data_IF_603140404041
#
_entry.id   IF_603140404041
#
_cell.length_a   1.000
_cell.length_b   1.000
_cell.length_c   1.000
_cell.angle_alpha   90.00
_cell.angle_beta   90.00
_cell.angle_gamma   90.00
#
_symmetry.space_group_name_H-M   'P 1'
#
loop_
_entity.id
_entity.type
_entity.pdbx_description
1 polymer ?
#
# COMPACT_ATOMS: atom_id res chain seq x y z
N UNK A 1 63.71 38.03 14.69
CA UNK A 1 62.05 38.26 14.58
C UNK A 1 61.82 37.24 13.61
N UNK A 2 60.87 36.31 13.86
CA UNK A 2 60.82 35.30 12.93
C UNK A 2 59.90 34.95 11.85
N UNK A 3 60.40 34.44 11.05
CA UNK A 3 60.06 33.47 9.59
C UNK A 3 58.54 33.03 9.26
N UNK A 4 57.77 32.96 10.97
CA UNK A 4 56.31 31.93 10.95
C UNK A 4 55.44 33.09 10.45
N UNK A 5 55.60 34.96 10.90
CA UNK A 5 54.26 35.75 11.05
C UNK A 5 53.97 35.93 9.36
N UNK A 6 54.29 35.33 8.27
CA UNK A 6 53.89 35.37 6.99
C UNK A 6 52.97 34.02 6.62
N UNK A 7 53.12 32.88 7.41
CA UNK A 7 52.20 32.20 6.83
C UNK A 7 50.46 31.91 7.48
N UNK A 8 50.47 32.69 8.43
CA UNK A 8 48.98 32.63 9.37
C UNK A 8 48.58 34.48 9.18
N UNK A 9 49.01 35.41 8.71
CA UNK A 9 48.47 36.61 8.80
C UNK A 9 47.09 37.18 8.03
N UNK A 10 46.78 35.84 6.93
CA UNK A 10 45.45 36.04 6.26
C UNK A 10 44.36 35.84 7.05
N UNK A 11 43.50 36.64 7.52
CA UNK A 11 42.09 36.09 7.67
C UNK A 11 41.71 35.10 7.27
N UNK A 12 41.96 33.59 7.64
CA UNK A 12 40.94 32.45 7.18
C UNK A 12 39.83 32.72 7.59
N UNK A 13 39.06 33.84 6.33
CA UNK A 13 37.40 33.47 6.80
C UNK A 13 37.65 32.33 5.71
N UNK A 14 37.25 31.13 6.19
CA UNK A 14 36.14 30.10 5.36
C UNK A 14 35.44 31.24 4.36
N UNK A 15 35.32 30.70 3.11
CA UNK A 15 33.65 31.36 2.09
C UNK A 15 32.37 31.02 2.81
N UNK A 16 31.78 31.81 3.37
CA UNK A 16 30.57 31.52 3.73
C UNK A 16 29.91 29.51 3.17
N UNK A 17 29.87 29.10 3.85
CA UNK A 17 29.98 27.92 3.25
C UNK A 17 28.23 27.66 2.52
N UNK A 18 28.96 27.34 0.85
CA UNK A 18 28.36 27.43 -0.10
C UNK A 18 26.76 27.01 0.20
N UNK A 19 25.70 27.84 0.41
CA UNK A 19 24.45 27.73 0.88
C UNK A 19 23.98 26.46 -0.20
N UNK A 20 23.89 25.10 0.35
CA UNK A 20 23.32 24.66 -0.48
C UNK A 20 21.92 24.30 -0.30
N UNK A 21 21.45 25.30 -1.33
CA UNK A 21 20.32 25.69 -1.87
C UNK A 21 19.23 24.43 -2.43
N UNK A 22 19.78 23.17 -2.00
CA UNK A 22 19.17 21.96 -2.21
C UNK A 22 18.36 21.78 -0.88
N UNK A 23 17.06 21.83 -0.95
CA UNK A 23 16.02 21.48 -0.33
C UNK A 23 16.07 20.43 0.16
N UNK A 24 15.97 19.68 1.38
CA UNK A 24 16.09 18.11 1.89
C UNK A 24 15.35 17.54 0.98
N UNK A 25 14.40 17.64 0.36
CA UNK A 25 13.81 16.62 -0.59
C UNK A 25 14.86 16.37 -1.76
N UNK A 26 15.57 17.62 -2.24
CA UNK A 26 16.10 17.48 -3.47
C UNK A 26 17.21 16.51 -2.79
N UNK A 27 17.59 16.48 -1.80
CA UNK A 27 18.81 15.47 -1.40
C UNK A 27 18.28 14.20 -0.90
N UNK A 28 17.56 13.77 -0.71
CA UNK A 28 17.05 12.77 -0.64
C UNK A 28 16.19 11.99 -2.23
N UNK A 29 15.96 13.29 -2.83
CA UNK A 29 15.67 12.50 -4.39
C UNK A 29 17.13 11.72 -4.93
N UNK A 30 18.24 12.44 -4.63
CA UNK A 30 19.55 12.11 -5.20
C UNK A 30 20.13 10.67 -4.78
N UNK A 31 20.02 10.45 -3.22
CA UNK A 31 20.23 9.34 -2.54
C UNK A 31 19.51 8.47 -2.55
N UNK A 32 18.57 8.19 -3.91
CA UNK A 32 17.49 6.94 -3.96
C UNK A 32 18.21 5.98 -5.04
N UNK A 33 18.58 4.69 -3.90
CA UNK A 33 18.91 3.72 -4.82
C UNK A 33 18.26 3.28 -6.10
N UNK A 34 18.57 2.73 -7.18
CA UNK A 34 17.99 2.33 -8.27
C UNK A 34 17.13 1.43 -8.32
N UNK A 35 17.02 0.40 -7.06
CA UNK A 35 16.25 -0.43 -6.51
C UNK A 35 14.90 0.39 -5.91
N UNK A 36 15.21 1.27 -4.83
CA UNK A 36 13.86 2.04 -4.67
C UNK A 36 12.87 2.38 -5.54
N UNK A 37 13.78 2.93 -6.85
CA UNK A 37 13.28 3.27 -8.13
C UNK A 37 12.39 2.26 -8.83
N UNK A 38 12.91 1.05 -8.88
CA UNK A 38 12.12 -0.01 -9.49
C UNK A 38 10.78 -0.26 -8.42
N UNK A 39 10.95 -0.54 -7.23
CA UNK A 39 10.29 -0.61 -5.98
C UNK A 39 9.04 -0.24 -6.24
N UNK A 40 9.28 1.32 -6.26
CA UNK A 40 8.20 2.60 -6.45
C UNK A 40 7.51 2.25 -7.85
N UNK A 41 8.26 1.88 -8.87
CA UNK A 41 7.25 1.36 -10.08
C UNK A 41 6.23 0.73 -10.28
N UNK A 42 7.05 -0.58 -9.46
CA UNK A 42 6.44 -1.95 -8.90
C UNK A 42 5.34 -1.45 -8.54
N UNK A 43 5.24 -0.79 -7.28
CA UNK A 43 3.98 -0.20 -6.28
C UNK A 43 2.76 0.48 -6.96
N UNK A 44 3.17 1.64 -8.22
CA UNK A 44 2.48 2.01 -8.97
C UNK A 44 2.09 0.82 -9.89
N UNK A 45 2.57 0.11 -10.55
CA UNK A 45 1.41 -0.78 -11.21
C UNK A 45 1.00 -2.22 -10.26
N UNK A 46 1.49 -2.37 -9.57
CA UNK A 46 0.48 -3.24 -8.32
C UNK A 46 -0.90 -1.91 -7.78
N UNK A 47 -0.67 -0.77 -7.34
CA UNK A 47 -1.90 -0.26 -6.85
C UNK A 47 -2.60 0.33 -8.07
N UNK A 48 -2.37 0.26 -9.63
CA UNK A 48 -2.72 0.63 -10.62
C UNK A 48 -3.85 -0.47 -11.31
N UNK A 49 -3.21 -2.05 -10.72
CA UNK A 49 -3.84 -3.37 -11.33
C UNK A 49 -4.83 -3.93 -9.91
N UNK A 50 -5.11 -3.12 -8.47
CA UNK A 50 -5.94 -3.15 -7.87
C UNK A 50 -7.28 -2.04 -8.06
N UNK A 51 -6.70 -1.20 -8.52
CA UNK A 51 -7.64 0.19 -8.70
C UNK A 51 -8.77 -0.08 -10.45
N UNK A 52 -7.92 -1.51 -11.51
CA UNK A 52 -8.32 -1.05 -12.76
C UNK A 52 -9.82 -0.89 -12.85
N UNK A 53 -10.79 -1.33 -11.80
CA UNK A 53 -11.92 -1.40 -12.04
C UNK A 53 -12.50 -0.02 -11.50
N UNK A 54 -12.02 1.07 -11.32
CA UNK A 54 -11.80 2.22 -10.29
C UNK A 54 -12.15 3.06 -11.17
N UNK A 55 -12.98 4.00 -11.38
CA UNK A 55 -12.97 5.76 -12.41
C UNK A 55 -12.10 6.02 -12.61
N UNK A 56 -11.12 6.62 -13.87
CA UNK A 56 -10.13 6.41 -14.06
C UNK A 56 -9.04 7.79 -13.45
N UNK A 57 -10.42 8.99 -13.30
CA UNK A 57 -9.89 9.82 -12.52
C UNK A 57 -9.78 9.59 -10.85
N UNK A 58 -10.36 8.75 -10.49
CA UNK A 58 -10.14 8.35 -9.03
C UNK A 58 -9.00 7.19 -8.59
N UNK A 59 -9.17 6.35 -9.82
CA UNK A 59 -7.74 5.73 -9.70
C UNK A 59 -6.33 6.08 -9.45
N UNK A 60 -6.10 7.19 -10.68
CA UNK A 60 -5.18 8.31 -10.54
C UNK A 60 -4.99 9.25 -9.40
N UNK A 61 -6.21 9.41 -8.92
CA UNK A 61 -6.12 10.26 -7.47
C UNK A 61 -5.15 9.04 -5.86
N UNK A 62 -6.10 8.08 -6.48
CA UNK A 62 -5.36 6.92 -5.23
C UNK A 62 -3.63 6.56 -5.26
N UNK A 63 -3.62 6.28 -6.55
CA UNK A 63 -2.18 6.03 -7.31
C UNK A 63 -1.27 7.12 -6.58
N UNK A 64 -1.99 8.44 -6.95
CA UNK A 64 -0.96 9.75 -6.42
C UNK A 64 -0.56 9.88 -4.75
N UNK A 65 -1.82 9.13 -4.00
CA UNK A 65 -1.73 9.21 -2.87
C UNK A 65 -1.09 8.36 -2.21
N UNK A 66 -0.92 6.96 -2.71
CA UNK A 66 -0.13 5.67 -2.53
C UNK A 66 1.69 5.72 -2.29
N UNK A 67 2.05 6.51 -3.63
CA UNK A 67 3.35 7.61 -3.78
C UNK A 67 3.56 8.72 -3.16
N UNK A 68 2.74 9.14 -2.71
CA UNK A 68 3.04 10.27 -2.15
C UNK A 68 3.48 9.76 -0.37
N UNK A 69 2.75 8.94 -0.26
CA UNK A 69 3.22 7.85 1.37
C UNK A 69 4.29 7.35 1.19
N UNK A 70 4.53 6.42 -0.09
CA UNK A 70 5.91 5.76 0.42
C UNK A 70 6.96 6.74 0.06
N UNK A 71 7.12 7.62 -0.84
CA UNK A 71 8.54 9.43 -0.90
C UNK A 71 8.37 9.51 0.42
N UNK A 72 7.73 9.48 1.56
CA UNK A 72 7.43 9.90 2.52
C UNK A 72 8.33 8.73 3.93
N UNK A 73 7.52 7.37 3.88
CA UNK A 73 8.10 6.25 4.77
C UNK A 73 8.54 4.94 4.18
N UNK A 74 8.86 5.53 3.11
CA UNK A 74 9.65 4.22 2.09
C UNK A 74 9.03 2.45 2.81
N UNK A 75 7.99 2.51 3.11
CA UNK A 75 7.46 1.46 3.56
C UNK A 75 6.05 1.23 2.65
N UNK A 76 6.30 0.23 1.48
CA UNK A 76 5.13 -0.28 0.81
C UNK A 76 3.73 -0.45 1.28
N UNK A 77 3.86 -1.35 2.22
CA UNK A 77 2.43 -1.81 2.85
C UNK A 77 1.66 -0.64 3.51
N UNK A 78 2.62 0.35 4.35
CA UNK A 78 2.05 1.15 4.99
C UNK A 78 1.38 2.91 4.06
N UNK A 79 2.02 2.71 3.45
CA UNK A 79 1.63 3.77 1.73
C UNK A 79 0.58 3.29 1.09
N UNK A 80 0.64 2.02 1.17
CA UNK A 80 -0.92 0.61 0.32
C UNK A 80 -2.24 1.56 1.88
N UNK A 81 -2.14 1.29 2.72
CA UNK A 81 -3.26 1.19 3.42
C UNK A 81 -3.31 2.54 3.89
N UNK A 82 -2.33 3.00 4.54
CA UNK A 82 -2.91 5.04 4.75
C UNK A 82 -3.10 5.72 3.49
N UNK A 83 -3.02 5.08 2.20
CA UNK A 83 -3.10 5.38 0.86
C UNK A 83 -4.20 5.80 0.65
N UNK A 84 -5.10 3.99 0.75
CA UNK A 84 -6.52 3.32 0.48
C UNK A 84 -7.56 3.49 1.41
N UNK A 85 -7.04 3.12 2.75
CA UNK A 85 -8.21 2.84 3.84
C UNK A 85 -8.06 4.09 4.65
N UNK A 86 -7.49 5.57 4.33
CA UNK A 86 -8.15 5.91 5.16
C UNK A 86 -9.14 7.06 4.85
N UNK A 87 -9.88 7.25 6.06
CA UNK A 87 -10.87 7.84 6.22
C UNK A 87 -11.90 8.52 5.71
N UNK A 88 -11.32 9.50 5.06
CA UNK A 88 -11.48 10.71 4.54
C UNK A 88 -10.80 11.22 3.35
N UNK A 89 -9.80 10.42 3.01
CA UNK A 89 -8.88 10.41 1.51
C UNK A 89 -9.02 9.51 1.23
N UNK A 90 -8.94 8.26 1.52
CA UNK A 90 -8.89 7.11 1.04
C UNK A 90 -10.12 6.72 0.04
N UNK A 91 -10.25 5.42 -0.50
CA UNK A 91 -10.90 4.91 -1.53
C UNK A 91 -12.58 5.18 -1.10
N UNK A 92 -13.39 5.47 -1.95
CA UNK A 92 -15.14 5.15 -1.78
C UNK A 92 -15.34 4.24 -1.46
N UNK A 93 -16.92 4.07 -1.00
CA UNK A 93 -17.11 2.48 -0.47
C UNK A 93 -17.45 1.56 -1.96
N UNK A 94 -17.85 2.70 -3.27
CA UNK A 94 -18.52 2.14 -4.22
C UNK A 94 -17.88 1.60 -5.02
N UNK A 95 -15.90 2.07 -4.90
CA UNK A 95 -14.73 2.18 -5.43
C UNK A 95 -14.01 0.96 -4.70
N UNK A 96 -14.34 -0.10 -3.41
CA UNK A 96 -13.57 -0.55 -2.88
C UNK A 96 -12.64 -1.38 -3.50
N UNK A 97 -11.37 -1.40 -3.33
CA UNK A 97 -9.95 -2.22 -3.74
C UNK A 97 -9.57 -2.67 -3.06
N UNK A 98 -9.42 -2.40 -1.79
CA UNK A 98 -8.51 -3.11 -0.26
C UNK A 98 -9.73 -2.53 0.76
N UNK A 99 -9.91 -4.18 1.43
CA UNK A 99 -10.55 -4.24 2.92
C UNK A 99 -9.88 -3.95 4.00
N UNK A 100 -9.98 -3.19 4.91
CA UNK A 100 -9.08 -3.72 6.32
C UNK A 100 -10.22 -3.71 7.58
N UNK A 101 -9.47 -4.30 8.44
CA UNK A 101 -10.67 -5.07 9.56
C UNK A 101 -9.80 -5.31 10.58
N UNK A 102 -10.34 -5.08 12.08
CA UNK A 102 -9.51 -5.63 13.36
C UNK A 102 -10.07 -7.02 13.48
N UNK A 103 -9.59 -7.89 14.37
CA UNK A 103 -10.24 -8.97 15.06
C UNK A 103 -11.27 -8.72 15.59
N UNK A 104 -12.12 -8.14 15.72
CA UNK A 104 -13.03 -7.45 16.18
C UNK A 104 -14.59 -7.28 15.51
N UNK A 105 -13.52 -6.07 14.24
CA UNK A 105 -14.48 -5.91 13.01
C UNK A 105 -15.36 -6.55 12.19
N UNK A 106 -16.26 -7.26 12.75
CA UNK A 106 -17.27 -8.47 12.15
C UNK A 106 -18.18 -7.30 11.40
N UNK A 107 -18.91 -5.91 12.28
CA UNK A 107 -19.33 -4.89 11.80
C UNK A 107 -19.04 -4.25 10.44
N UNK A 108 -17.74 -4.24 10.52
CA UNK A 108 -16.99 -3.49 9.28
C UNK A 108 -16.85 -4.68 8.55
N UNK A 109 -16.70 -5.61 8.37
CA UNK A 109 -16.90 -6.91 7.32
C UNK A 109 -17.98 -6.90 7.25
N UNK A 110 -18.96 -7.15 7.53
CA UNK A 110 -20.77 -7.19 7.49
C UNK A 110 -20.98 -5.84 6.63
N UNK A 111 -20.65 -4.99 7.07
CA UNK A 111 -21.15 -3.78 5.85
C UNK A 111 -20.12 -3.80 4.86
N UNK A 112 -18.78 -3.53 4.72
CA UNK A 112 -17.83 -3.42 3.74
C UNK A 112 -17.80 -4.29 2.45
N UNK A 113 -17.73 -6.17 3.10
CA UNK A 113 -17.72 -7.22 2.11
C UNK A 113 -18.19 -6.92 0.94
N UNK A 114 -19.78 -6.62 1.08
CA UNK A 114 -20.91 -6.65 -0.06
C UNK A 114 -20.64 -5.27 -1.28
N UNK A 115 -19.57 -4.40 -0.87
CA UNK A 115 -19.30 -3.41 -1.75
C UNK A 115 -17.98 -3.53 -2.08
N UNK A 116 -17.03 -4.35 -1.38
CA UNK A 116 -15.67 -4.78 -2.17
C UNK A 116 -16.37 -5.92 -3.23
N UNK A 117 -17.34 -6.99 -2.70
CA UNK A 117 -17.70 -8.16 -4.48
C UNK A 117 -17.98 -7.27 -5.50
N UNK A 118 -19.08 -6.14 -4.99
CA UNK A 118 -19.78 -5.49 -6.31
C UNK A 118 -18.55 -4.79 -6.90
N UNK A 119 -16.99 -4.38 -6.56
CA UNK A 119 -16.66 -3.73 -7.01
C UNK A 119 -15.27 -4.48 -7.66
N UNK A 120 -15.35 -5.62 -7.24
CA UNK A 120 -14.72 -6.56 -7.79
C UNK A 120 -15.47 -7.13 -9.05
N UNK A 121 -16.93 -6.84 -9.48
CA UNK A 121 -17.71 -7.16 -10.64
C UNK A 121 -18.33 -8.23 -10.40
N UNK A 122 -18.58 -9.11 -9.28
CA UNK A 122 -19.23 -9.97 -9.00
C UNK A 122 -21.25 -9.06 -8.38
N UNK A 123 -21.96 -9.42 -9.10
CA UNK A 123 -23.41 -8.85 -9.07
C UNK A 123 -23.79 -9.79 -7.95
N UNK A 124 -23.80 -10.83 -7.27
CA UNK A 124 -24.42 -11.34 -6.11
C UNK A 124 -23.95 -10.71 -4.86
N UNK A 125 -24.29 -9.88 -4.11
CA UNK A 125 -24.42 -9.87 -2.86
C UNK A 125 -23.82 -11.24 -1.92
N UNK A 126 -22.25 -10.38 -1.33
CA UNK A 126 -22.08 -11.52 -0.34
C UNK A 126 -22.96 -11.26 1.08
N UNK A 127 -23.78 -12.32 1.46
CA UNK A 127 -24.57 -12.20 3.10
C UNK A 127 -23.30 -12.58 4.09
N UNK A 128 -22.78 -11.90 5.03
CA UNK A 128 -22.58 -12.10 5.63
C UNK A 128 -23.88 -12.28 7.36
N UNK A 129 -23.91 -13.48 7.85
CA UNK A 129 -24.11 -13.21 9.12
C UNK A 129 -23.14 -13.73 10.51
N UNK A 130 -22.96 -13.35 11.37
CA UNK A 130 -22.20 -12.81 11.94
C UNK A 130 -22.70 -14.14 13.61
N UNK A 131 -22.45 -15.02 13.65
CA UNK A 131 -22.82 -16.36 14.64
C UNK A 131 -22.23 -16.53 16.06
N UNK A 132 -21.14 -15.49 15.58
CA UNK A 132 -20.38 -15.07 17.42
C UNK A 132 -19.19 -16.24 17.85
N UNK A 133 -19.55 -16.78 17.02
CA UNK A 133 -18.68 -18.76 17.49
C UNK A 133 -17.20 -18.85 16.35
N UNK A 134 -17.20 -17.41 15.36
CA UNK A 134 -15.92 -17.84 14.30
C UNK A 134 -14.90 -16.61 14.69
N UNK A 135 -13.97 -16.85 14.79
CA UNK A 135 -12.61 -15.66 14.96
C UNK A 135 -12.45 -15.09 12.94
N UNK A 136 -12.12 -13.95 13.19
CA UNK A 136 -11.99 -12.93 12.10
C UNK A 136 -11.62 -13.84 10.62
N UNK A 137 -10.56 -14.57 11.15
CA UNK A 137 -9.73 -15.10 10.05
C UNK A 137 -10.51 -16.42 9.59
N UNK A 138 -11.42 -17.32 10.17
CA UNK A 138 -11.95 -18.06 9.54
C UNK A 138 -13.22 -17.86 8.40
N UNK A 139 -14.06 -16.15 9.41
CA UNK A 139 -14.70 -15.70 8.55
C UNK A 139 -14.13 -15.37 6.86
N UNK A 140 -12.79 -14.42 6.91
CA UNK A 140 -11.93 -14.38 5.75
C UNK A 140 -11.59 -15.95 4.51
N UNK A 141 -11.23 -17.10 5.52
CA UNK A 141 -11.20 -18.14 4.93
C UNK A 141 -12.72 -18.46 4.00
N UNK A 142 -13.41 -17.96 4.78
CA UNK A 142 -15.15 -18.43 4.44
C UNK A 142 -15.54 -17.63 3.56
N UNK A 143 -14.75 -16.23 2.97
CA UNK A 143 -15.28 -15.34 2.18
C UNK A 143 -13.72 -15.24 0.95
N UNK A 144 -12.96 -16.18 1.21
CA UNK A 144 -12.01 -16.62 -0.03
C UNK A 144 -12.88 -18.06 -0.83
N UNK A 145 -13.45 -18.65 0.25
CA UNK A 145 -14.20 -19.63 -0.44
C UNK A 145 -15.39 -19.68 -1.16
N UNK A 146 -16.09 -18.69 -0.77
CA UNK A 146 -17.57 -18.02 -1.37
C UNK A 146 -16.93 -17.39 -2.81
N UNK A 147 -15.56 -16.62 -2.79
CA UNK A 147 -15.25 -15.99 -4.03
C UNK A 147 -14.85 -17.01 -5.30
N UNK A 148 -14.27 -18.21 -4.87
CA UNK A 148 -14.14 -19.22 -5.82
C UNK A 148 -15.24 -19.59 -6.86
N UNK A 149 -16.45 -19.53 -6.53
CA UNK A 149 -17.68 -19.66 -6.80
C UNK A 149 -18.00 -18.74 -8.18
N UNK A 150 -17.17 -17.91 -8.31
CA UNK A 150 -16.87 -16.69 -9.37
C UNK A 150 -15.85 -16.30 -10.07
N UNK A 151 -15.25 -17.56 -9.63
CA UNK A 151 -13.32 -17.45 -10.53
C UNK A 151 -12.34 -16.18 -9.82
N UNK A 152 -13.07 -16.20 -8.04
CA UNK A 152 -12.22 -14.87 -7.71
C UNK A 152 -11.84 -15.57 -6.84
N UNK A 153 -10.58 -14.80 -5.58
CA UNK A 153 -9.75 -14.57 -4.56
C UNK A 153 -9.59 -13.71 -4.05
N UNK A 154 -9.88 -13.84 -2.53
CA UNK A 154 -9.48 -13.19 -1.78
C UNK A 154 -7.80 -13.51 -0.97
N UNK A 155 -6.78 -12.34 -1.42
CA UNK A 155 -5.68 -12.56 -1.09
C UNK A 155 -5.56 -11.02 -0.16
N UNK A 156 -4.67 -11.87 1.25
CA UNK A 156 -4.26 -11.14 2.26
C UNK A 156 -3.12 -10.34 1.87
N UNK A 157 -2.89 -9.13 2.09
CA UNK A 157 -2.07 -8.29 2.52
C UNK A 157 -1.53 -7.86 3.85
N UNK A 158 -0.08 -8.48 4.13
CA UNK A 158 0.50 -8.22 5.19
C UNK A 158 1.28 -7.03 5.40
N UNK A 159 -0.10 -6.38 6.50
CA UNK A 159 -0.41 -4.49 6.63
C UNK A 159 1.73 -4.31 7.61
N UNK A 160 1.86 -5.25 8.29
CA UNK A 160 2.72 -5.02 9.45
C UNK A 160 1.96 -4.66 10.64
N UNK A 161 0.94 -4.49 10.69
CA UNK A 161 -0.16 -4.42 11.82
C UNK A 161 -1.21 -5.58 12.21
N UNK A 162 -1.36 -5.26 13.21
CA UNK A 162 -2.60 -6.19 13.27
C UNK A 162 -4.11 -6.32 12.80
N UNK A 163 -4.45 -5.84 11.60
CA UNK A 163 -5.73 -5.32 10.71
C UNK A 163 -5.28 -6.67 9.76
N UNK A 164 -6.40 -7.38 9.64
CA UNK A 164 -6.74 -8.18 8.62
C UNK A 164 -6.22 -7.26 6.94
N UNK A 165 -5.75 -7.55 6.56
CA UNK A 165 -5.74 -6.06 5.00
C UNK A 165 -5.85 -7.22 3.60
N UNK A 166 -6.70 -7.14 2.85
CA UNK A 166 -6.93 -7.89 1.93
C UNK A 166 -8.04 -7.25 0.51
N UNK A 167 -7.60 -7.57 -0.36
CA UNK A 167 -8.31 -7.69 -1.99
C UNK A 167 -8.84 -9.03 -2.43
N UNK A 168 -10.03 -8.27 -3.75
CA UNK A 168 -10.10 -9.77 -4.44
C UNK A 168 -9.53 -9.50 -5.98
N UNK A 169 -8.94 -10.45 -6.18
CA UNK A 169 -8.75 -10.60 -7.48
C UNK A 169 -9.22 -11.84 -8.73
N UNK A 170 -9.21 -11.66 -9.67
CA UNK A 170 -9.46 -12.49 -10.59
C UNK A 170 -8.41 -14.18 -10.29
N UNK A 171 -9.28 -14.99 -9.92
CA UNK A 171 -8.48 -16.66 -10.04
C UNK A 171 -6.94 -16.78 -10.94
N UNK A 172 -7.38 -16.64 -12.22
CA UNK A 172 -6.37 -16.38 -13.08
C UNK A 172 -5.28 -15.57 -13.08
N UNK A 173 -5.40 -14.54 -12.12
CA UNK A 173 -4.44 -13.32 -11.66
C UNK A 173 -3.52 -13.98 -10.61
N UNK A 174 -3.61 -14.53 -9.84
CA UNK A 174 -3.16 -14.60 -8.65
C UNK A 174 -1.81 -15.08 -8.76
N UNK A 175 -1.27 -15.52 -9.22
CA UNK A 175 0.10 -15.89 -9.46
C UNK A 175 0.76 -14.42 -9.90
N UNK A 176 -0.03 -13.95 -11.43
CA UNK A 176 0.84 -11.94 -11.19
C UNK A 176 0.37 -11.12 -10.39
N UNK A 177 -0.78 -11.70 -9.64
CA UNK A 177 -0.23 -10.50 -8.54
C UNK A 177 0.46 -10.48 -7.54
N UNK A 178 0.76 -11.82 -6.84
CA UNK A 178 1.65 -12.08 -6.31
C UNK A 178 3.45 -11.66 -6.19
N UNK A 179 3.51 -11.73 -7.85
CA UNK A 179 4.82 -11.35 -8.17
C UNK A 179 4.69 -9.95 -8.70
N UNK A 180 3.98 -9.53 -8.64
CA UNK A 180 4.07 -8.16 -9.09
C UNK A 180 4.03 -7.11 -7.42
N UNK A 181 3.20 -7.72 -6.55
CA UNK A 181 3.42 -7.67 -4.70
C UNK A 181 4.78 -7.77 -4.52
N UNK A 182 5.30 -8.77 -4.62
CA UNK A 182 7.19 -9.10 -4.51
C UNK A 182 7.86 -8.36 -5.28
N UNK A 183 7.74 -7.73 -6.52
CA UNK A 183 8.30 -6.59 -6.87
C UNK A 183 7.97 -5.20 -6.11
N UNK A 184 7.06 -5.04 -5.90
CA UNK A 184 6.87 -3.83 -4.62
C UNK A 184 7.26 -3.78 -3.39
N UNK A 185 7.75 -4.62 -3.14
CA UNK A 185 8.19 -5.25 -1.58
C UNK A 185 6.92 -5.16 -0.78
N UNK A 186 5.53 -5.75 -1.01
CA UNK A 186 4.78 -6.04 -0.35
C UNK A 186 5.16 -8.18 -0.32
N UNK A 187 4.43 -7.98 0.96
CA UNK A 187 4.51 -9.80 1.54
C UNK A 187 2.63 -9.79 1.34
N UNK A 188 2.34 -11.00 0.16
CA UNK A 188 0.78 -11.25 -0.18
C UNK A 188 0.53 -12.56 -0.10
N UNK A 189 -0.35 -13.05 0.55
CA UNK A 189 -0.64 -14.56 0.47
C UNK A 189 -1.85 -14.76 -0.12
N UNK A 190 -2.27 -16.39 -0.73
CA UNK A 190 -3.83 -16.83 0.24
C UNK A 190 -4.02 -17.05 1.15
N UNK A 191 -5.06 -16.93 1.61
CA UNK A 191 -5.86 -17.51 2.71
C UNK A 191 -5.27 -19.01 3.78
N UNK A 192 -3.95 -19.27 4.09
CA UNK A 192 -3.36 -20.06 4.98
C UNK A 192 -1.95 -20.09 5.20
N UNK A 193 -1.10 -19.19 4.95
CA UNK A 193 -0.15 -18.90 4.98
C UNK A 193 0.68 -17.92 6.11
N UNK A 194 -0.11 -17.86 7.59
CA UNK A 194 0.05 -17.08 8.56
C UNK A 194 0.68 -18.34 9.73
N UNK A 195 1.76 -18.73 9.15
CA UNK A 195 2.29 -19.33 10.16
C UNK A 195 3.52 -18.75 10.77
#
# INVERSE_FOLDING_TARGET
MGFLDRLFGGRFTMPPPDETNASHAAIMREMRSPESVAQKQALKVFTETLLARVPEAESARLVRRVLRKYAVNQAPASALTEGLLDTSRGQKLADLALLGVDWRGFDVFEYQAPYLVAASGVQTPYHYEHTGTRPMLEVLVSFDQWLTGFDKRYLHLDSGDDDYVGFIVDADRVEYTLELARQAGLSVSIGTDHE
#
